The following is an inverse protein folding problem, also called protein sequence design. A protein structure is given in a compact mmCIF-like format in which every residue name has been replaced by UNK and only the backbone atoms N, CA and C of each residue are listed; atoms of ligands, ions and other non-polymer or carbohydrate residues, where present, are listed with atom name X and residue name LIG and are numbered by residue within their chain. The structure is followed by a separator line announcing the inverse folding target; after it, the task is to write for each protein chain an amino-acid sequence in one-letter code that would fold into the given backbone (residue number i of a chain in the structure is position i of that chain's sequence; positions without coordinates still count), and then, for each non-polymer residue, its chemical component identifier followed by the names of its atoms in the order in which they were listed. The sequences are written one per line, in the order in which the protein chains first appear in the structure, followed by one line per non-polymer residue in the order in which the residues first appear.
data_IF_035909292292
#
_entry.id   IF_035909292292
#
_cell.length_a   1.000
_cell.length_b   1.000
_cell.length_c   1.000
_cell.angle_alpha   90.00
_cell.angle_beta   90.00
_cell.angle_gamma   90.00
#
_symmetry.space_group_name_H-M   'P 1'
#
loop_
_entity.id
_entity.type
_entity.pdbx_description
1 polymer ?
#
# COMPACT_ATOMS: atom_id res chain seq x y z
N UNK A 1 0.13 43.21 -74.07
CA UNK A 1 -0.01 43.45 -72.57
C UNK A 1 -0.59 42.37 -71.88
N UNK A 2 -0.35 41.61 -70.95
CA UNK A 2 -1.02 40.88 -70.57
C UNK A 2 -0.63 39.94 -69.63
N UNK A 3 -0.54 40.00 -68.09
CA UNK A 3 0.38 39.89 -67.10
C UNK A 3 0.24 37.74 -66.64
N UNK A 4 1.71 37.39 -66.60
CA UNK A 4 1.67 35.95 -66.18
C UNK A 4 1.37 36.59 -64.15
N UNK A 5 0.69 35.37 -63.86
CA UNK A 5 0.41 35.35 -62.29
C UNK A 5 0.72 33.77 -61.91
N UNK A 6 1.99 33.82 -60.62
CA UNK A 6 3.13 32.81 -60.46
C UNK A 6 2.40 32.16 -59.42
N UNK A 7 2.15 30.66 -59.62
CA UNK A 7 1.85 29.75 -58.56
C UNK A 7 2.73 29.60 -57.83
N UNK A 8 2.98 30.54 -56.57
CA UNK A 8 3.66 30.48 -55.18
C UNK A 8 3.10 28.59 -55.01
N UNK A 9 4.17 27.86 -55.00
CA UNK A 9 4.27 26.36 -54.64
C UNK A 9 5.71 26.71 -53.13
N UNK A 10 5.48 26.80 -52.11
CA UNK A 10 6.26 26.91 -51.10
C UNK A 10 6.62 25.76 -50.57
N UNK A 11 7.63 25.38 -51.14
CA UNK A 11 8.73 23.84 -50.74
C UNK A 11 9.67 24.56 -49.14
N UNK A 12 8.94 23.81 -48.40
CA UNK A 12 9.09 23.82 -47.34
C UNK A 12 10.50 22.42 -47.01
N UNK A 13 11.48 22.55 -46.81
CA UNK A 13 12.65 22.07 -46.69
C UNK A 13 12.58 20.83 -45.42
N UNK A 14 12.87 19.49 -46.31
CA UNK A 14 12.82 17.94 -45.64
C UNK A 14 12.96 18.61 -44.25
N UNK A 15 14.45 19.09 -43.71
CA UNK A 15 14.54 19.43 -42.48
C UNK A 15 14.01 19.39 -41.49
N UNK A 16 13.30 20.83 -41.80
CA UNK A 16 11.62 21.14 -40.59
C UNK A 16 11.10 20.05 -39.97
N UNK A 17 10.41 19.17 -40.88
CA UNK A 17 9.58 17.73 -40.92
C UNK A 17 9.78 16.65 -39.78
N UNK A 18 11.62 16.50 -39.89
CA UNK A 18 12.14 15.73 -38.71
C UNK A 18 12.61 15.96 -37.37
N UNK A 19 13.01 17.23 -37.30
CA UNK A 19 12.66 17.91 -36.23
C UNK A 19 11.62 18.15 -35.32
N UNK A 20 10.46 18.14 -36.18
CA UNK A 20 9.56 18.47 -35.52
C UNK A 20 8.75 16.85 -35.15
N UNK A 21 8.72 15.66 -35.83
CA UNK A 21 8.74 14.32 -35.82
C UNK A 21 9.37 14.15 -34.30
N UNK A 22 10.51 14.38 -34.28
CA UNK A 22 11.67 13.57 -33.24
C UNK A 22 11.09 14.54 -31.58
N UNK A 23 10.87 15.93 -31.51
CA UNK A 23 10.41 16.69 -30.53
C UNK A 23 8.43 16.35 -29.74
N UNK A 24 7.80 15.93 -30.83
CA UNK A 24 6.73 14.97 -30.70
C UNK A 24 6.65 13.56 -29.77
N UNK A 25 7.78 12.54 -30.28
CA UNK A 25 8.86 11.95 -29.97
C UNK A 25 8.84 11.94 -28.47
N UNK A 26 10.00 12.72 -27.88
CA UNK A 26 10.54 13.16 -27.02
C UNK A 26 9.11 13.60 -25.88
N UNK A 27 8.10 14.49 -26.38
CA UNK A 27 6.78 14.81 -25.62
C UNK A 27 6.47 13.67 -25.07
N UNK A 28 5.63 13.00 -26.02
CA UNK A 28 5.15 11.50 -25.82
C UNK A 28 5.99 10.51 -25.15
N UNK A 29 7.31 10.71 -24.74
CA UNK A 29 7.99 9.46 -23.97
C UNK A 29 8.36 10.35 -22.82
N UNK A 30 7.94 11.83 -22.72
CA UNK A 30 7.61 12.24 -21.52
C UNK A 30 6.71 12.12 -20.25
N UNK A 31 5.49 12.17 -21.27
CA UNK A 31 4.19 11.44 -20.16
C UNK A 31 4.05 10.30 -20.24
N UNK A 32 5.14 9.41 -20.41
CA UNK A 32 4.87 7.89 -19.41
C UNK A 32 5.92 8.23 -18.27
N UNK A 33 6.63 9.25 -17.51
CA UNK A 33 6.56 9.02 -16.73
C UNK A 33 5.87 9.97 -16.04
N UNK A 34 4.50 9.66 -16.05
CA UNK A 34 4.03 9.95 -14.87
C UNK A 34 4.34 9.37 -13.42
N UNK A 35 5.00 10.36 -12.19
CA UNK A 35 5.15 9.73 -10.73
C UNK A 35 3.72 9.55 -10.82
N UNK A 36 3.64 8.10 -9.88
CA UNK A 36 2.68 7.92 -9.36
C UNK A 36 2.57 8.86 -7.90
N UNK A 37 0.88 9.98 -7.95
CA UNK A 37 0.88 10.32 -6.66
C UNK A 37 0.85 9.51 -5.76
N UNK A 38 2.39 10.20 -4.84
CA UNK A 38 2.39 10.66 -3.44
C UNK A 38 1.21 10.91 -2.89
N UNK A 39 0.33 10.22 -2.51
CA UNK A 39 -0.22 10.58 -1.77
C UNK A 39 -0.49 9.91 -0.54
N UNK A 40 0.02 10.89 0.35
CA UNK A 40 0.72 10.51 2.16
C UNK A 40 0.23 9.13 2.15
N UNK A 41 1.17 8.33 2.27
CA UNK A 41 0.97 6.76 2.40
C UNK A 41 0.87 6.79 4.02
N UNK A 42 -0.47 6.13 4.49
CA UNK A 42 -0.68 5.96 6.24
C UNK A 42 0.08 5.43 6.42
N UNK A 43 0.92 5.16 7.17
CA UNK A 43 1.68 4.57 7.83
C UNK A 43 1.65 4.98 8.85
N UNK A 44 0.94 3.46 9.59
CA UNK A 44 0.19 3.75 11.13
C UNK A 44 -0.50 2.81 11.54
N UNK A 45 -1.01 2.91 12.85
CA UNK A 45 -2.24 2.04 13.22
C UNK A 45 -3.67 3.03 13.60
N UNK A 46 -4.55 2.49 12.95
CA UNK A 46 -5.74 3.32 13.20
C UNK A 46 -6.80 1.92 13.47
N UNK A 47 -7.77 2.95 14.23
CA UNK A 47 -8.82 2.39 14.90
C UNK A 47 -10.59 2.67 14.12
N UNK A 48 -9.76 3.56 13.24
CA UNK A 48 -11.07 4.12 12.69
C UNK A 48 -10.87 3.42 10.83
N UNK A 49 -12.02 3.26 10.29
CA UNK A 49 -12.07 3.09 8.94
C UNK A 49 -12.39 3.75 8.07
N UNK A 50 -12.60 4.93 8.59
CA UNK A 50 -12.33 6.14 7.69
C UNK A 50 -11.17 6.35 6.96
N UNK A 51 -11.37 6.74 5.56
CA UNK A 51 -10.23 6.69 4.98
C UNK A 51 -9.41 4.99 4.80
N UNK A 52 -10.20 4.31 5.46
CA UNK A 52 -9.43 2.79 4.29
C UNK A 52 -10.89 2.39 3.79
N UNK A 53 -12.28 2.12 4.00
CA UNK A 53 -13.10 2.00 3.80
C UNK A 53 -13.53 2.36 2.37
N UNK A 54 -13.57 1.60 1.60
CA UNK A 54 -13.72 1.99 -0.11
C UNK A 54 -11.99 2.11 -0.81
N UNK A 55 -11.12 1.84 -0.40
CA UNK A 55 -9.63 2.08 -0.78
C UNK A 55 -9.31 0.74 -1.23
N UNK A 56 -8.76 0.32 -2.03
CA UNK A 56 -7.91 -0.22 -2.76
C UNK A 56 -6.34 -0.65 -1.96
N UNK A 57 -6.33 -2.00 -1.90
CA UNK A 57 -4.33 -2.18 -1.24
C UNK A 57 -4.57 -3.37 -2.38
N UNK A 58 -3.08 -3.82 -2.78
CA UNK A 58 -2.09 -5.06 -3.46
C UNK A 58 -2.49 -6.02 -2.98
N UNK A 59 -2.28 -6.26 -1.86
CA UNK A 59 -2.63 -7.17 -0.20
C UNK A 59 -3.10 -6.52 0.34
N UNK A 60 -4.29 -7.49 1.24
CA UNK A 60 -4.94 -7.27 2.48
C UNK A 60 -4.73 -8.74 3.28
N UNK A 61 -4.49 -8.69 4.43
CA UNK A 61 -3.88 -9.43 5.63
C UNK A 61 -4.99 -9.35 6.47
N UNK A 62 -5.37 -10.90 6.86
CA UNK A 62 -6.70 -10.52 7.67
C UNK A 62 -5.54 -11.30 9.01
N UNK A 63 -5.44 -10.51 10.43
CA UNK A 63 -4.74 -11.41 11.24
C UNK A 63 -3.63 -10.59 11.30
N UNK A 64 -3.16 -9.98 12.08
CA UNK A 64 -1.52 -9.42 12.87
C UNK A 64 -0.94 -9.68 13.57
N UNK A 65 -1.10 -11.26 13.96
CA UNK A 65 -0.48 -12.09 14.15
C UNK A 65 0.58 -12.24 13.67
N UNK A 66 1.53 -13.23 14.18
CA UNK A 66 3.13 -13.62 13.70
C UNK A 66 3.81 -13.83 12.68
N UNK A 67 2.66 -14.85 11.42
CA UNK A 67 2.89 -14.89 10.29
C UNK A 67 2.13 -13.90 9.31
N UNK A 68 1.13 -12.98 10.14
CA UNK A 68 0.58 -11.78 9.01
C UNK A 68 1.63 -10.77 9.09
N UNK A 69 2.55 -10.62 10.46
CA UNK A 69 3.25 -9.23 10.40
C UNK A 69 4.13 -9.70 9.65
N UNK A 70 4.96 -10.85 9.61
CA UNK A 70 6.04 -11.31 8.59
C UNK A 70 5.56 -11.09 7.35
N UNK A 71 4.75 -11.49 7.10
CA UNK A 71 4.27 -11.35 5.48
C UNK A 71 3.94 -9.82 4.98
N UNK A 72 3.24 -8.90 6.03
CA UNK A 72 2.80 -7.37 5.67
C UNK A 72 4.26 -6.57 5.81
N UNK A 73 5.58 -6.70 6.67
CA UNK A 73 6.55 -6.53 6.58
C UNK A 73 6.89 -6.81 5.23
N UNK A 74 7.52 -7.88 4.88
CA UNK A 74 8.26 -8.35 3.71
C UNK A 74 7.86 -7.48 2.24
N UNK A 75 6.42 -7.86 2.46
CA UNK A 75 5.60 -7.09 1.35
C UNK A 75 5.45 -5.26 1.28
N UNK A 76 6.04 -4.87 2.49
CA UNK A 76 6.04 -3.05 2.19
C UNK A 76 7.20 -2.99 1.84
N UNK A 77 8.53 -3.40 1.84
CA UNK A 77 9.37 -3.74 1.62
C UNK A 77 9.98 -2.88 0.11
N UNK A 78 8.96 -3.33 -0.67
CA UNK A 78 9.27 -2.65 -2.04
C UNK A 78 7.65 -1.50 -1.54
N UNK A 79 8.36 -0.29 -1.80
CA UNK A 79 7.56 0.76 -1.97
C UNK A 79 6.41 1.13 -2.94
N UNK A 80 6.91 0.01 -4.27
CA UNK A 80 5.27 -0.27 -4.98
C UNK A 80 4.24 -0.27 -4.63
N UNK A 81 4.12 -1.27 -3.46
CA UNK A 81 2.96 -2.11 -3.05
C UNK A 81 2.51 -1.95 -1.45
N UNK A 82 1.46 -1.94 -1.57
CA UNK A 82 0.35 -1.26 -0.72
C UNK A 82 0.21 -2.41 -0.16
N UNK A 83 0.05 -2.41 1.43
CA UNK A 83 -0.35 -3.95 1.73
C UNK A 83 -1.69 -3.16 3.43
N UNK A 84 -2.71 -3.79 3.39
CA UNK A 84 -3.54 -3.54 4.55
C UNK A 84 -3.33 -4.83 5.12
N UNK A 85 -3.44 -4.43 6.66
CA UNK A 85 -3.29 -5.41 7.73
C UNK A 85 -4.65 -5.44 8.53
N UNK A 86 -5.25 -6.35 9.27
CA UNK A 86 -6.55 -6.19 9.65
C UNK A 86 -6.27 -7.30 11.05
N UNK A 87 -5.93 -6.54 11.91
CA UNK A 87 -6.16 -7.46 13.22
C UNK A 87 -7.10 -6.88 14.46
N UNK A 88 -7.85 -8.28 15.16
CA UNK A 88 -8.97 -8.21 15.47
C UNK A 88 -8.46 -7.17 17.44
N UNK A 89 -7.78 -7.31 17.63
CA UNK A 89 -7.36 -7.00 19.02
C UNK A 89 -6.51 -5.23 18.40
N UNK A 90 -6.14 -5.15 19.90
CA UNK A 90 -5.56 -3.90 19.96
C UNK A 90 -3.89 -3.75 19.59
N UNK A 91 -3.47 -2.43 19.48
CA UNK A 91 -1.84 -2.31 19.75
C UNK A 91 -1.54 -2.11 21.36
N UNK A 92 -1.25 -3.32 22.07
CA UNK A 92 -1.36 -3.47 23.30
C UNK A 92 0.16 -3.26 23.35
N UNK A 93 1.45 -2.87 22.77
CA UNK A 93 2.99 -2.76 23.01
C UNK A 93 3.41 -2.41 24.02
N UNK A 94 2.50 -1.58 24.78
CA UNK A 94 2.82 -1.05 26.27
C UNK A 94 2.54 -1.68 27.13
N UNK A 95 1.79 -2.66 26.98
CA UNK A 95 0.78 -3.11 28.06
C UNK A 95 1.95 -4.10 28.96
N UNK A 96 2.62 -4.32 30.20
CA UNK A 96 3.26 -4.93 30.96
C UNK A 96 3.31 -6.16 30.73
N UNK A 97 1.64 -6.69 30.61
CA UNK A 97 1.29 -8.26 30.24
C UNK A 97 1.57 -8.63 28.84
N UNK A 98 2.23 -7.72 27.87
CA UNK A 98 2.13 -8.25 26.70
C UNK A 98 3.99 -8.22 26.42
N UNK A 99 4.43 -7.05 26.98
CA UNK A 99 6.13 -6.68 27.01
C UNK A 99 7.24 -6.84 27.90
N UNK A 100 6.46 -8.05 29.21
CA UNK A 100 7.05 -7.68 30.10
C UNK A 100 6.83 -9.23 30.50
N UNK A 101 7.77 -10.40 30.34
CA UNK A 101 8.02 -11.60 30.15
C UNK A 101 7.83 -11.99 31.37
N UNK A 102 7.81 -11.38 32.27
CA UNK A 102 7.92 -12.18 33.95
C UNK A 102 6.26 -12.14 34.37
N UNK A 103 5.46 -11.29 33.71
CA UNK A 103 4.01 -11.04 33.44
C UNK A 103 3.46 -12.51 32.75
N UNK A 104 4.18 -13.60 32.33
CA UNK A 104 3.68 -14.01 31.52
C UNK A 104 2.08 -14.56 32.34
N UNK A 105 1.63 -15.59 31.75
CA UNK A 105 -0.22 -15.77 31.97
C UNK A 105 -1.20 -14.65 32.58
N UNK A 106 -0.65 -13.55 32.60
CA UNK A 106 -1.92 -12.16 33.66
C UNK A 106 -2.59 -11.51 32.48
N UNK A 107 -2.77 -12.56 31.00
CA UNK A 107 -3.37 -11.72 29.70
C UNK A 107 -4.45 -13.23 29.87
N UNK A 108 -4.60 -14.25 30.08
CA UNK A 108 -5.32 -15.52 30.17
C UNK A 108 -6.75 -15.13 30.52
N UNK A 109 -7.65 -14.93 29.76
CA UNK A 109 -9.45 -15.09 29.69
C UNK A 109 -9.28 -13.50 30.03
N UNK A 110 -8.16 -12.91 29.60
CA UNK A 110 -8.66 -11.57 29.63
C UNK A 110 -8.84 -10.85 28.15
N UNK A 111 -9.29 -9.72 27.87
CA UNK A 111 -9.37 -8.77 26.28
C UNK A 111 -8.12 -9.25 25.21
N UNK A 112 -7.33 -9.46 25.80
CA UNK A 112 -5.93 -9.96 24.91
C UNK A 112 -6.08 -11.42 24.45
N UNK A 113 -6.96 -11.99 25.03
CA UNK A 113 -6.67 -13.62 24.85
C UNK A 113 -8.02 -13.83 23.89
N UNK A 114 -7.89 -14.49 22.56
CA UNK A 114 -9.01 -15.57 22.16
C UNK A 114 -9.80 -16.40 23.01
N UNK A 115 -9.14 -17.10 24.26
CA UNK A 115 -9.64 -18.25 24.98
C UNK A 115 -10.76 -19.21 24.56
N UNK A 116 -10.43 -19.46 22.98
CA UNK A 116 -11.37 -20.57 22.82
C UNK A 116 -11.34 -21.98 23.41
N UNK A 117 -12.95 -22.06 23.77
CA UNK A 117 -12.96 -23.26 24.55
C UNK A 117 -13.03 -24.55 23.54
N UNK A 118 -12.51 -25.56 23.58
CA UNK A 118 -11.99 -26.98 22.84
C UNK A 118 -12.66 -27.94 24.05
N UNK A 119 -13.39 -29.14 23.37
CA UNK A 119 -13.46 -30.33 24.37
C UNK A 119 -13.19 -30.66 25.61
N UNK A 120 -13.97 -31.15 26.50
CA UNK A 120 -13.69 -31.57 27.67
C UNK A 120 -13.15 -30.45 28.78
N UNK A 121 -13.33 -29.19 28.15
CA UNK A 121 -13.52 -27.71 29.03
C UNK A 121 -12.33 -27.39 29.05
N UNK A 122 -11.45 -27.91 28.31
CA UNK A 122 -10.32 -27.45 27.86
C UNK A 122 -10.38 -25.67 27.34
N UNK A 123 -9.22 -24.76 27.75
CA UNK A 123 -9.18 -23.89 26.82
C UNK A 123 -7.62 -23.93 26.15
N UNK A 124 -7.99 -23.36 25.15
CA UNK A 124 -6.78 -22.90 23.73
C UNK A 124 -6.84 -21.33 24.13
N UNK A 125 -5.13 -20.74 24.57
CA UNK A 125 -5.01 -19.58 24.58
C UNK A 125 -4.63 -19.26 22.93
N UNK A 126 -4.71 -17.77 23.07
CA UNK A 126 -3.71 -16.90 21.51
C UNK A 126 -4.54 -15.67 21.67
N UNK A 127 -3.14 -14.45 21.34
CA UNK A 127 -3.38 -13.50 21.67
C UNK A 127 -3.97 -13.06 20.72
N UNK A 128 -4.67 -12.06 20.78
CA UNK A 128 -6.01 -10.96 20.49
C UNK A 128 -5.32 -9.59 20.97
N UNK A 129 -4.03 -9.48 19.91
CA UNK A 129 -3.30 -8.28 19.92
C UNK A 129 -2.34 -8.23 18.94
N UNK A 130 -1.71 -6.85 18.61
CA UNK A 130 -1.08 -7.10 17.31
C UNK A 130 0.64 -8.00 17.67
N UNK A 131 0.90 -8.59 17.07
CA UNK A 131 2.01 -10.02 17.11
C UNK A 131 1.49 -11.39 17.38
N UNK A 132 -0.01 -11.36 17.94
CA UNK A 132 -0.78 -12.70 18.11
C UNK A 132 -0.36 -13.29 19.04
N UNK A 133 -0.73 -14.74 18.91
CA UNK A 133 -0.47 -15.97 19.88
C UNK A 133 0.16 -15.77 21.04
#
# INVERSE_FOLDING_TARGET
MGRAALALHTFLPDFFMTSLISLAVLALASSSFASPNLEKRVSGVTYSSVGINGSTFDYIIVGGGLAGMTIASRLSEDPSISVLLIEAGQDDRTDPQVYDIYEYSQAFGGPKDWAWTAEQGKVIHGGKTLGGS
#
